data_IF_540424936970
#
_entry.id   IF_540424936970
#
_cell.length_a   1.000
_cell.length_b   1.000
_cell.length_c   1.000
_cell.angle_alpha   90.00
_cell.angle_beta   90.00
_cell.angle_gamma   90.00
#
_symmetry.space_group_name_H-M   'P 1'
#
loop_
_entity.id
_entity.type
_entity.pdbx_description
1 polymer ?
#
# COMPACT_ATOMS: atom_id res chain seq x y z
N UNK A 1 -9.23 0.88 11.56
CA UNK A 1 -9.00 2.25 12.22
C UNK A 1 -9.02 2.47 13.97
N UNK A 2 -8.42 3.06 14.34
CA UNK A 2 -8.47 3.62 15.67
C UNK A 2 -7.76 4.39 16.12
N UNK A 3 -7.61 5.72 15.12
CA UNK A 3 -7.79 7.36 15.48
C UNK A 3 -8.86 8.08 14.51
N UNK A 4 -9.47 8.59 15.40
CA UNK A 4 -10.85 9.62 14.70
C UNK A 4 -10.31 10.86 14.01
N UNK A 5 -8.64 11.25 14.47
CA UNK A 5 -8.48 12.21 13.72
C UNK A 5 -7.94 12.41 12.51
N UNK A 6 -7.40 11.24 12.02
CA UNK A 6 -7.28 11.01 10.64
C UNK A 6 -8.15 11.25 9.55
N UNK A 7 -7.89 12.45 8.81
CA UNK A 7 -9.20 12.70 7.89
C UNK A 7 -8.86 11.07 6.37
N UNK A 8 -9.70 11.16 5.94
CA UNK A 8 -10.27 9.97 4.55
C UNK A 8 -11.17 10.56 4.29
N UNK A 9 -11.22 10.91 2.71
CA UNK A 9 -11.57 10.49 1.60
C UNK A 9 -11.17 9.96 0.57
N UNK A 10 -12.23 9.20 -0.14
CA UNK A 10 -12.28 8.03 -1.50
C UNK A 10 -13.60 8.30 -1.99
N UNK A 11 -12.66 7.78 -3.53
CA UNK A 11 -13.22 8.20 -4.27
C UNK A 11 -13.00 6.70 -5.35
N UNK A 12 -13.93 5.76 -5.13
CA UNK A 12 -13.73 4.27 -5.46
C UNK A 12 -14.13 4.04 -6.97
N UNK A 13 -13.70 3.90 -8.02
CA UNK A 13 -13.80 3.60 -9.60
C UNK A 13 -13.41 2.44 -10.07
N UNK A 14 -14.39 1.84 -10.47
CA UNK A 14 -14.25 0.31 -11.41
C UNK A 14 -13.77 0.70 -12.89
N UNK A 15 -12.82 0.28 -13.04
CA UNK A 15 -11.81 -0.11 -14.50
C UNK A 15 -12.24 -1.62 -14.89
N UNK A 16 -11.85 -1.98 -16.69
CA UNK A 16 -11.88 -3.17 -16.70
C UNK A 16 -11.12 -4.00 -16.38
N UNK A 17 -10.46 -4.25 -15.64
CA UNK A 17 -8.97 -5.29 -14.83
C UNK A 17 -9.87 -6.46 -13.82
N UNK A 18 -9.66 -7.28 -14.05
CA UNK A 18 -10.39 -8.77 -14.11
C UNK A 18 -9.66 -9.05 -12.32
N UNK A 19 -8.41 -8.93 -11.37
CA UNK A 19 -7.87 -8.60 -10.00
C UNK A 19 -6.68 -7.96 -10.26
N UNK A 20 -6.56 -7.50 -9.34
CA UNK A 20 -5.62 -6.71 -8.91
C UNK A 20 -6.48 -5.17 -8.58
N UNK A 21 -6.53 -4.98 -7.26
CA UNK A 21 -6.67 -3.19 -7.13
C UNK A 21 -5.39 -2.55 -7.44
N UNK A 22 -5.85 -1.13 -7.55
CA UNK A 22 -4.64 -0.39 -7.84
C UNK A 22 -5.16 0.71 -7.47
N UNK A 23 -4.52 1.96 -6.37
CA UNK A 23 -4.74 3.08 -5.52
C UNK A 23 -3.92 3.82 -5.86
N UNK A 24 -4.23 5.21 -6.37
CA UNK A 24 -3.59 6.53 -6.13
C UNK A 24 -3.59 6.89 -5.38
N UNK A 25 -2.88 7.28 -3.91
CA UNK A 25 -2.99 7.36 -2.98
C UNK A 25 -2.11 8.80 -2.21
N UNK A 26 -2.82 9.86 -1.83
CA UNK A 26 -2.60 11.19 -1.14
C UNK A 26 -2.54 11.01 0.34
N UNK A 27 -1.43 11.34 0.84
CA UNK A 27 -1.64 11.38 2.50
C UNK A 27 -0.39 12.46 2.97
N UNK A 28 -0.75 13.17 4.16
CA UNK A 28 -0.26 14.61 4.79
C UNK A 28 0.59 13.72 6.20
N UNK A 29 1.66 13.90 6.54
CA UNK A 29 2.22 13.27 7.75
C UNK A 29 2.72 14.15 8.60
N UNK A 30 2.65 14.14 9.62
CA UNK A 30 2.68 15.76 10.81
C UNK A 30 4.22 16.08 10.50
N UNK A 31 5.73 15.23 10.53
CA UNK A 31 6.71 15.65 10.51
C UNK A 31 6.76 16.64 9.32
N UNK A 32 7.53 17.22 8.58
CA UNK A 32 7.53 18.44 7.62
C UNK A 32 8.82 17.71 6.77
N UNK A 33 9.74 17.47 8.05
CA UNK A 33 11.15 16.94 7.59
C UNK A 33 11.38 15.80 6.77
N UNK A 34 9.97 14.97 6.59
CA UNK A 34 10.27 13.61 6.11
C UNK A 34 10.67 13.55 4.58
N UNK A 35 11.46 12.87 3.79
CA UNK A 35 11.36 12.45 2.91
C UNK A 35 11.19 11.55 1.96
N UNK A 36 11.28 11.43 0.71
CA UNK A 36 11.15 10.65 -0.07
C UNK A 36 11.54 8.99 0.40
N UNK A 37 13.23 9.22 0.84
CA UNK A 37 13.68 8.19 1.26
C UNK A 37 13.32 7.51 2.56
N UNK A 38 13.11 8.34 3.44
CA UNK A 38 12.51 7.77 4.55
C UNK A 38 11.49 7.01 4.85
N UNK A 39 10.43 7.11 3.68
CA UNK A 39 9.10 6.27 3.17
C UNK A 39 9.94 5.30 2.53
N UNK A 40 10.85 5.30 1.72
CA UNK A 40 11.36 4.05 1.36
C UNK A 40 11.65 3.10 2.22
N UNK A 41 12.61 3.79 3.68
CA UNK A 41 13.10 2.63 4.55
C UNK A 41 11.81 2.08 5.18
N UNK A 42 11.08 2.91 5.31
CA UNK A 42 10.24 2.62 6.30
C UNK A 42 9.05 1.13 5.51
N UNK A 43 8.67 1.68 4.12
CA UNK A 43 8.35 0.42 3.54
C UNK A 43 9.14 -0.76 3.31
N UNK A 44 10.26 -0.65 2.82
CA UNK A 44 11.18 -1.65 2.42
C UNK A 44 11.29 -2.73 3.68
N UNK A 45 11.31 -2.35 4.83
CA UNK A 45 10.73 -3.06 6.08
C UNK A 45 8.98 -3.55 6.90
N UNK A 46 8.72 -3.06 6.30
CA UNK A 46 7.64 -3.45 6.54
C UNK A 46 6.76 -5.05 6.03
N UNK A 47 6.67 -5.53 7.20
CA UNK A 47 5.91 -7.01 6.35
C UNK A 47 5.10 -7.05 5.65
N UNK A 48 4.80 -7.82 4.56
CA UNK A 48 4.23 -8.47 3.33
C UNK A 48 4.15 -7.34 2.47
N UNK A 49 5.04 -6.30 2.67
CA UNK A 49 4.95 -4.77 1.62
C UNK A 49 6.39 -5.37 0.44
N UNK A 50 6.00 -5.15 -0.63
CA UNK A 50 6.87 -5.18 -1.68
C UNK A 50 7.74 -3.80 -2.27
N UNK A 51 8.44 -2.75 -2.03
CA UNK A 51 8.69 -1.78 -2.70
C UNK A 51 9.08 -2.06 -4.24
N UNK A 52 8.12 -1.89 -5.18
CA UNK A 52 9.08 -1.40 -6.65
C UNK A 52 8.44 0.07 -7.14
N UNK A 53 9.86 0.98 -6.26
CA UNK A 53 9.90 2.30 -6.73
C UNK A 53 11.41 2.55 -7.39
N UNK A 54 11.67 2.02 -9.39
CA UNK A 54 12.80 2.25 -9.79
C UNK A 54 11.79 3.22 -11.38
N UNK A 55 11.56 4.09 -10.96
CA UNK A 55 11.35 5.05 -12.52
C UNK A 55 12.12 5.32 -13.48
N UNK A 56 13.41 5.05 -12.93
CA UNK A 56 14.49 4.89 -14.22
C UNK A 56 14.45 4.01 -15.09
N UNK A 57 14.55 3.06 -14.30
CA UNK A 57 14.33 1.34 -15.37
C UNK A 57 12.47 1.17 -15.26
N UNK A 58 11.37 2.16 -15.46
CA UNK A 58 10.25 1.93 -15.35
C UNK A 58 9.52 0.26 -14.16
N UNK A 59 9.91 0.38 -13.07
CA UNK A 59 9.78 -0.14 -12.31
C UNK A 59 8.95 0.58 -11.49
N UNK A 60 7.38 -0.02 -11.45
CA UNK A 60 6.19 0.32 -10.49
C UNK A 60 5.18 -0.61 -10.32
N UNK A 61 4.55 -1.13 -9.03
CA UNK A 61 3.08 -1.71 -9.19
C UNK A 61 2.13 -1.55 -10.77
N UNK A 62 2.64 -2.93 -11.20
CA UNK A 62 1.16 -3.27 -12.13
C UNK A 62 -0.20 -4.02 -11.53
N UNK A 63 -1.55 -4.30 -11.47
CA UNK A 63 -2.61 -5.07 -11.62
C UNK A 63 -2.07 -6.43 -11.80
N UNK A 64 -1.37 -6.49 -13.07
CA UNK A 64 -1.26 -7.93 -13.77
C UNK A 64 -0.59 -8.74 -12.98
N UNK A 65 0.64 -7.65 -12.72
CA UNK A 65 1.89 -8.43 -11.42
C UNK A 65 1.40 -8.65 -9.96
N UNK A 66 0.58 -8.28 -9.89
CA UNK A 66 -0.04 -8.70 -8.44
C UNK A 66 -0.66 -9.61 -8.53
N UNK A 67 -1.40 -10.39 -9.19
CA UNK A 67 -1.99 -11.08 -9.45
C UNK A 67 -1.90 -12.78 -9.02
N UNK A 68 -2.40 -12.89 -8.31
CA UNK A 68 -1.64 -14.44 -7.62
C UNK A 68 -0.55 -14.35 -6.36
N UNK A 69 -0.33 -13.42 -6.01
CA UNK A 69 0.73 -12.71 -4.76
C UNK A 69 0.30 -12.20 -3.75
N UNK A 70 0.77 -12.86 -2.36
CA UNK A 70 0.37 -12.47 -1.18
C UNK A 70 0.54 -10.96 -0.90
N UNK A 71 1.62 -10.45 -1.42
CA UNK A 71 2.33 -9.07 -1.10
C UNK A 71 1.07 -7.95 -1.66
N UNK A 72 1.51 -6.88 -1.03
CA UNK A 72 0.95 -5.31 -1.75
C UNK A 72 2.56 -4.51 -2.02
N UNK A 73 2.17 -4.25 -3.03
CA UNK A 73 3.60 -3.65 -3.67
C UNK A 73 2.90 -2.06 -3.93
N UNK A 74 4.12 -1.29 -3.88
CA UNK A 74 4.15 -0.04 -3.38
C UNK A 74 5.33 0.64 -4.00
N UNK A 75 4.65 1.92 -4.97
CA UNK A 75 5.92 2.48 -5.61
C UNK A 75 5.20 4.03 -5.98
N UNK A 76 5.84 4.80 -7.42
CA UNK A 76 5.47 5.92 -6.95
C UNK A 76 6.06 6.99 -6.85
N UNK A 77 6.51 6.76 -5.00
CA UNK A 77 6.75 7.80 -4.26
C UNK A 77 7.14 8.94 -4.55
N UNK A 78 6.82 9.87 -4.03
CA UNK A 78 6.94 10.91 -4.73
C UNK A 78 6.52 12.29 -3.57
N UNK A 79 7.23 13.51 -3.38
CA UNK A 79 6.64 14.32 -2.74
C UNK A 79 5.83 14.83 -3.78
N UNK A 80 4.74 15.47 -2.65
CA UNK A 80 3.76 16.77 -3.22
C UNK A 80 4.45 17.92 -4.10
N UNK A 81 3.87 18.77 -4.92
CA UNK A 81 4.69 19.72 -5.39
C UNK A 81 4.54 21.07 -4.83
N UNK A 82 3.43 21.13 -4.01
CA UNK A 82 3.32 22.61 -3.44
C UNK A 82 2.81 22.38 -1.58
N UNK A 83 2.15 21.01 -1.49
CA UNK A 83 2.45 20.63 -0.12
C UNK A 83 3.98 19.91 0.82
N UNK A 84 4.30 20.76 1.56
CA UNK A 84 5.80 20.55 2.35
C UNK A 84 5.49 19.36 2.97
N UNK A 85 4.20 18.53 3.67
CA UNK A 85 4.43 16.99 4.31
C UNK A 85 3.47 16.05 3.48
N UNK A 86 3.15 16.70 1.97
CA UNK A 86 2.46 15.93 1.24
C UNK A 86 2.81 14.86 0.28
N UNK A 87 2.69 13.47 0.46
CA UNK A 87 3.18 12.75 -0.42
C UNK A 87 1.94 11.80 -1.58
N UNK A 88 2.51 11.54 -2.80
CA UNK A 88 1.87 10.32 -3.54
C UNK A 88 2.70 9.45 -3.65
N UNK A 89 1.63 8.17 -3.66
CA UNK A 89 2.08 6.37 -4.00
C UNK A 89 0.99 5.85 -4.63
N UNK A 90 1.43 4.81 -5.44
CA UNK A 90 0.81 3.75 -5.99
C UNK A 90 0.84 2.49 -5.42
N UNK A 91 -0.49 2.12 -4.96
CA UNK A 91 -0.76 0.81 -4.14
C UNK A 91 -1.13 -0.41 -4.73
N UNK A 92 -1.15 -1.37 -4.92
CA UNK A 92 -1.71 -2.26 -5.89
C UNK A 92 -1.22 -3.68 -5.07
N UNK A 93 -2.64 -4.53 -5.18
CA UNK A 93 -2.63 -5.51 -4.77
C UNK A 93 -3.53 -6.77 -5.63
N UNK A 94 -3.47 -8.51 -4.96
CA UNK A 94 -4.34 -9.08 -5.54
C UNK A 94 -5.67 -8.98 -4.20
N UNK A 95 -7.01 -8.32 -5.18
CA UNK A 95 -7.96 -8.13 -4.05
C UNK A 95 -8.74 -9.59 -3.58
N UNK A 96 -8.49 -10.79 -3.83
CA UNK A 96 -8.67 -11.88 -3.73
C UNK A 96 -8.13 -12.37 -2.98
N UNK A 97 -6.78 -12.61 -2.72
CA UNK A 97 -5.35 -12.39 -1.74
C UNK A 97 -5.41 -11.81 -0.47
N UNK A 98 -4.96 -11.08 -0.86
CA UNK A 98 -4.36 -10.08 0.33
C UNK A 98 -5.48 -9.16 0.73
N UNK A 99 -6.80 -9.20 -0.27
CA UNK A 99 -7.56 -8.53 0.03
C UNK A 99 -8.92 -8.97 0.41
N UNK A 100 -8.94 -10.14 0.69
CA UNK A 100 -9.78 -11.12 1.22
C UNK A 100 -8.93 -12.30 1.71
N UNK A 101 -9.09 -13.24 1.12
CA UNK A 101 -8.81 -14.69 1.54
C UNK A 101 -7.37 -14.76 2.41
N UNK A 102 -6.47 -14.61 1.39
CA UNK A 102 -5.08 -14.67 2.18
C UNK A 102 -4.99 -14.28 3.74
N UNK A 103 -5.37 -12.47 3.92
CA UNK A 103 -5.54 -11.92 4.85
C UNK A 103 -6.61 -12.41 6.01
N UNK A 104 -7.75 -13.49 5.45
CA UNK A 104 -8.43 -14.15 6.82
C UNK A 104 -7.93 -15.45 7.03
N UNK A 105 -7.16 -16.13 6.45
CA UNK A 105 -6.13 -17.16 6.83
C UNK A 105 -4.86 -16.63 7.65
N UNK A 106 -4.35 -15.58 7.60
CA UNK A 106 -3.83 -14.91 8.21
C UNK A 106 -4.00 -14.04 9.82
N UNK A 107 -5.29 -13.83 9.51
CA UNK A 107 -5.74 -13.85 11.01
C UNK A 107 -5.81 -14.93 11.26
N UNK A 108 -6.20 -15.91 11.06
CA UNK A 108 -6.68 -17.03 11.66
C UNK A 108 -5.13 -17.64 12.54
N UNK A 109 -4.13 -17.60 11.81
CA UNK A 109 -2.58 -18.13 11.88
C UNK A 109 -2.71 -17.47 13.04
N UNK A 110 -2.59 -15.96 12.92
CA UNK A 110 -1.88 -15.25 14.21
C UNK A 110 -3.69 -15.64 15.44
N UNK A 111 -4.29 -15.59 15.25
CA UNK A 111 -5.44 -15.99 16.17
C UNK A 111 -4.58 -17.07 17.27
N UNK A 112 -4.61 -18.56 16.44
CA UNK A 112 -3.88 -19.70 16.61
C UNK A 112 -2.70 -19.21 17.27
N UNK A 113 -1.79 -18.38 17.00
CA UNK A 113 -0.09 -17.86 17.72
C UNK A 113 -0.52 -17.73 18.99
N UNK A 114 -1.43 -16.27 18.77
CA UNK A 114 -1.93 -15.48 20.38
C UNK A 114 -3.20 -16.48 20.81
N UNK A 115 -2.89 -18.07 21.11
CA UNK A 115 -4.06 -18.59 21.90
C UNK A 115 -5.15 -18.27 22.07
N UNK A 116 -6.13 -17.70 21.18
CA UNK A 116 -7.32 -17.23 20.83
C UNK A 116 -8.32 -17.93 20.23
N UNK A 117 -7.86 -19.42 20.08
CA UNK A 117 -8.69 -20.19 19.39
C UNK A 117 -8.67 -21.69 20.57
#
# INVERSE_FOLDING_TARGET
MGDNEIKVSATCVRIPVMSGHSESVYFEVDDKNVSVADIWEVLKDAPGVVLQDDTANQVYPTARESVGKNDTFVGRIRKDVDVDNGFHMWVVSDNLLKGAAWNSVQIAEKMIEMGLL
#
